data_IF_182927201140
#
_entry.id   IF_182927201140
#
_cell.length_a   1.000
_cell.length_b   1.000
_cell.length_c   1.000
_cell.angle_alpha   90.00
_cell.angle_beta   90.00
_cell.angle_gamma   90.00
#
_symmetry.space_group_name_H-M   'P 1'
#
loop_
_entity.id
_entity.type
_entity.pdbx_description
1 polymer ?
#
# COMPACT_ATOMS: atom_id res chain seq x y z
N UNK A 1 6.13 3.95 6.49
CA UNK A 1 5.57 5.40 5.98
C UNK A 1 6.57 6.42 5.74
N UNK A 2 6.73 6.84 4.25
CA UNK A 2 7.83 7.89 3.94
C UNK A 2 7.50 9.43 4.50
N UNK A 3 6.24 9.53 4.57
CA UNK A 3 5.85 11.11 4.16
C UNK A 3 5.86 11.59 5.26
N UNK A 4 6.93 12.57 5.64
CA UNK A 4 7.32 13.52 6.65
C UNK A 4 6.35 14.24 7.21
N UNK A 5 5.43 14.62 6.99
CA UNK A 5 3.95 15.26 7.14
C UNK A 5 3.06 14.61 8.04
N UNK A 6 2.65 13.07 7.28
CA UNK A 6 2.21 12.18 8.51
C UNK A 6 3.08 11.54 9.64
N UNK A 7 4.71 11.41 9.52
CA UNK A 7 5.40 11.12 10.84
C UNK A 7 5.52 12.13 11.87
N UNK A 8 5.52 14.09 11.30
CA UNK A 8 4.75 14.57 12.77
C UNK A 8 3.34 14.74 12.55
N UNK A 9 2.41 15.03 12.52
CA UNK A 9 1.01 14.27 12.84
C UNK A 9 0.99 13.37 14.21
N UNK A 10 1.60 12.15 13.19
CA UNK A 10 1.53 10.95 14.50
C UNK A 10 2.30 11.13 15.66
N UNK A 11 3.30 12.10 15.86
CA UNK A 11 4.20 12.03 16.53
C UNK A 11 3.75 13.17 17.82
N UNK A 12 2.65 13.89 17.25
CA UNK A 12 2.13 15.10 17.62
C UNK A 12 0.67 14.66 18.53
N UNK A 13 0.51 13.50 17.57
CA UNK A 13 -0.94 13.15 18.35
C UNK A 13 -0.67 12.10 19.35
N UNK A 14 0.28 11.97 20.43
CA UNK A 14 0.88 10.87 21.29
C UNK A 14 -0.15 9.41 21.60
N UNK A 15 0.18 8.44 19.88
CA UNK A 15 0.01 7.42 19.92
C UNK A 15 0.91 6.49 20.96
N UNK A 16 -0.28 5.65 21.07
CA UNK A 16 0.13 4.65 22.60
C UNK A 16 1.33 3.88 22.39
N UNK A 17 2.00 3.40 23.64
CA UNK A 17 3.86 2.77 23.29
C UNK A 17 3.82 1.51 22.35
N UNK A 18 3.24 0.97 21.75
CA UNK A 18 3.02 -0.08 20.64
C UNK A 18 2.83 0.50 19.21
N UNK A 19 3.35 1.38 18.76
CA UNK A 19 3.41 2.03 17.82
C UNK A 19 4.81 2.03 16.79
N UNK A 20 5.83 1.54 16.23
CA UNK A 20 7.09 1.96 15.42
C UNK A 20 6.89 2.24 14.02
N UNK A 21 6.98 3.72 13.71
CA UNK A 21 7.11 4.20 12.25
C UNK A 21 8.20 4.38 11.31
N UNK A 22 8.48 3.96 10.36
CA UNK A 22 9.88 3.57 9.64
C UNK A 22 9.56 4.17 8.21
N UNK A 23 10.75 5.37 8.17
CA UNK A 23 10.85 6.17 7.47
C UNK A 23 11.48 5.77 6.24
N UNK A 24 10.53 4.48 5.32
CA UNK A 24 10.95 3.84 4.37
C UNK A 24 9.51 3.58 3.43
N UNK A 25 9.69 3.05 2.36
CA UNK A 25 8.93 2.88 1.61
C UNK A 25 9.35 0.97 1.23
N UNK A 26 8.48 0.46 1.19
CA UNK A 26 8.16 -0.85 0.58
C UNK A 26 8.09 -0.88 -0.55
N UNK A 27 8.26 -2.08 -1.37
CA UNK A 27 8.59 -2.74 -2.97
C UNK A 27 9.17 -4.03 -3.16
N UNK A 28 9.41 -4.44 -4.15
CA UNK A 28 10.14 -5.38 -4.53
C UNK A 28 11.38 -5.30 -4.62
N UNK A 29 12.37 -4.14 -4.47
CA UNK A 29 13.80 -4.42 -4.22
C UNK A 29 14.01 -3.12 -3.77
N UNK A 30 15.13 -3.06 -2.87
CA UNK A 30 15.85 -2.12 -2.93
C UNK A 30 16.50 -1.36 -3.80
N UNK A 31 15.95 0.19 -3.41
CA UNK A 31 16.36 1.01 -4.24
C UNK A 31 16.30 2.38 -3.70
N UNK A 32 16.61 3.75 -4.21
CA UNK A 32 16.26 5.03 -4.12
C UNK A 32 15.06 5.25 -4.92
N UNK A 33 13.81 6.15 -5.10
CA UNK A 33 12.57 6.17 -5.72
C UNK A 33 12.11 7.45 -5.40
N UNK A 34 11.56 8.22 -6.24
CA UNK A 34 10.62 9.49 -5.77
C UNK A 34 9.14 8.97 -5.48
N UNK A 35 8.47 8.92 -4.47
CA UNK A 35 7.67 9.08 -3.97
C UNK A 35 6.45 10.61 -4.51
N UNK A 36 5.45 10.38 -4.95
CA UNK A 36 4.31 11.48 -5.27
C UNK A 36 3.32 11.75 -4.01
N UNK A 37 3.64 12.90 -3.47
CA UNK A 37 2.72 13.48 -2.49
C UNK A 37 1.78 14.10 -2.89
N UNK A 38 0.56 14.11 -2.49
CA UNK A 38 -0.78 14.81 -2.91
C UNK A 38 -0.66 15.90 -1.76
N UNK A 39 -0.91 16.97 -2.50
CA UNK A 39 -1.21 18.33 -1.10
C UNK A 39 -2.32 18.10 -0.53
N UNK A 40 -3.80 17.70 -0.79
CA UNK A 40 -5.18 17.38 -0.53
C UNK A 40 -5.00 16.91 0.76
N UNK A 41 -4.43 15.63 0.63
CA UNK A 41 -5.05 14.38 1.11
C UNK A 41 -4.02 13.66 1.78
N UNK A 42 -2.56 14.24 1.41
CA UNK A 42 -1.39 13.33 2.00
C UNK A 42 -1.33 12.33 1.53
N UNK A 43 -1.79 11.53 0.75
CA UNK A 43 -1.76 10.20 -0.03
C UNK A 43 -0.47 10.11 -0.60
N UNK A 44 -0.07 9.40 -0.21
CA UNK A 44 1.13 9.16 -1.11
C UNK A 44 1.28 7.76 -2.05
N UNK A 45 2.47 7.87 -3.11
CA UNK A 45 2.18 6.71 -4.16
C UNK A 45 3.74 6.67 -4.74
N UNK A 46 4.50 5.40 -5.14
CA UNK A 46 5.25 5.06 -5.80
C UNK A 46 4.76 4.90 -6.98
N UNK A 47 3.54 4.63 -7.23
CA UNK A 47 2.82 4.53 -8.95
C UNK A 47 2.67 5.71 -9.59
N UNK A 48 2.97 5.28 -10.50
CA UNK A 48 2.69 6.08 -11.80
C UNK A 48 1.36 6.17 -12.18
N UNK A 49 1.11 7.73 -12.08
CA UNK A 49 -0.24 8.16 -12.23
C UNK A 49 -0.81 7.84 -13.86
N UNK A 50 -2.11 7.54 -14.07
CA UNK A 50 -2.31 7.78 -15.15
C UNK A 50 -3.27 8.98 -15.71
N UNK A 51 -2.75 9.74 -15.74
CA UNK A 51 -3.39 11.43 -16.80
C UNK A 51 -4.86 11.02 -17.28
N UNK A 52 -4.77 10.14 -18.26
CA UNK A 52 -5.80 10.20 -19.13
C UNK A 52 -7.05 9.42 -18.01
N UNK A 53 -7.13 8.99 -17.18
CA UNK A 53 -8.03 7.97 -16.13
C UNK A 53 -9.14 9.06 -16.03
N UNK A 54 -10.11 8.71 -16.31
CA UNK A 54 -11.24 9.14 -16.51
C UNK A 54 -11.40 9.50 -14.57
N UNK A 55 -11.67 8.78 -13.67
CA UNK A 55 -11.44 8.91 -12.47
C UNK A 55 -10.84 9.91 -11.73
N UNK A 56 -9.65 10.59 -12.80
CA UNK A 56 -8.42 11.33 -12.07
C UNK A 56 -9.19 12.99 -12.29
N UNK A 57 -9.87 12.78 -13.36
CA UNK A 57 -10.63 13.48 -14.02
C UNK A 57 -11.90 14.41 -13.51
N UNK A 58 -12.75 13.09 -13.27
CA UNK A 58 -13.71 13.60 -12.23
C UNK A 58 -13.46 14.19 -10.73
N UNK A 59 -12.23 13.57 -9.94
CA UNK A 59 -11.74 14.20 -8.73
C UNK A 59 -11.26 15.35 -8.82
N UNK A 60 -10.21 15.89 -9.75
CA UNK A 60 -9.88 16.85 -10.49
C UNK A 60 -11.17 18.14 -10.30
N UNK A 61 -11.94 17.47 -11.13
CA UNK A 61 -13.57 18.14 -10.86
C UNK A 61 -14.08 18.34 -9.63
N UNK A 62 -14.03 17.80 -8.95
CA UNK A 62 -14.68 17.77 -7.36
C UNK A 62 -14.13 18.40 -6.76
N UNK A 63 -12.60 18.27 -6.76
CA UNK A 63 -12.10 19.21 -6.00
C UNK A 63 -11.41 20.47 -5.92
N UNK A 64 -12.05 21.01 -7.46
CA UNK A 64 -12.46 22.52 -7.68
C UNK A 64 -10.72 22.76 -8.58
N UNK A 65 -10.33 21.64 -9.14
CA UNK A 65 -8.53 21.84 -9.69
C UNK A 65 -7.45 21.05 -9.83
N UNK A 66 -6.58 21.28 -10.38
CA UNK A 66 -5.47 20.45 -10.82
C UNK A 66 -4.65 20.22 -9.29
N UNK A 67 -4.95 18.80 -9.27
CA UNK A 67 -4.15 17.84 -7.99
C UNK A 67 -2.74 18.14 -8.26
N UNK A 68 -1.88 18.56 -7.42
CA UNK A 68 -0.59 19.09 -7.18
C UNK A 68 -0.06 17.86 -6.39
N UNK A 69 1.60 17.91 -6.96
CA UNK A 69 2.21 16.51 -6.66
C UNK A 69 3.11 16.73 -6.24
N UNK A 70 3.88 16.68 -4.84
CA UNK A 70 5.07 16.89 -4.14
C UNK A 70 6.07 15.77 -4.34
N UNK A 71 7.12 15.87 -4.65
CA UNK A 71 8.03 14.66 -5.02
C UNK A 71 9.29 14.83 -3.76
N UNK A 72 9.17 13.47 -3.20
CA UNK A 72 10.34 13.32 -1.74
C UNK A 72 11.06 12.04 -2.28
N UNK A 73 12.53 12.32 -2.18
CA UNK A 73 13.56 11.08 -2.45
C UNK A 73 13.13 9.88 -1.06
N UNK A 74 13.20 9.22 -1.20
CA UNK A 74 12.33 7.86 -0.44
C UNK A 74 13.43 6.84 -0.41
N UNK A 75 13.83 5.72 0.73
CA UNK A 75 14.56 4.88 0.62
C UNK A 75 13.54 3.56 0.02
N UNK A 76 13.76 2.47 -0.97
CA UNK A 76 13.11 1.36 -0.48
C UNK A 76 13.20 0.07 -0.05
N UNK A 77 12.87 -0.44 0.33
CA UNK A 77 13.23 -1.44 0.98
C UNK A 77 12.07 -2.91 0.52
N UNK A 78 12.39 -4.06 1.18
CA UNK A 78 11.60 -5.03 1.03
C UNK A 78 11.08 -5.47 2.36
N UNK A 79 9.37 -6.08 2.42
CA UNK A 79 8.79 -6.18 3.81
C UNK A 79 9.93 -7.44 4.03
N UNK A 80 10.76 -8.42 3.23
CA UNK A 80 11.47 -9.80 3.51
C UNK A 80 12.49 -9.21 4.22
N UNK A 81 13.31 -7.84 3.74
CA UNK A 81 14.59 -7.76 4.16
C UNK A 81 13.88 -6.76 5.61
N UNK A 82 13.09 -6.25 5.54
CA UNK A 82 12.78 -5.23 6.99
C UNK A 82 12.03 -6.32 7.93
N UNK A 83 12.12 -7.79 7.70
CA UNK A 83 11.46 -8.31 8.91
C UNK A 83 12.76 -9.07 9.04
N UNK A 84 13.73 -9.36 8.17
CA UNK A 84 14.90 -9.72 8.42
C UNK A 84 15.76 -9.13 9.56
N UNK A 85 15.69 -8.00 9.21
CA UNK A 85 16.60 -6.95 9.79
C UNK A 85 16.19 -6.67 11.46
N UNK A 86 14.60 -6.84 11.65
CA UNK A 86 13.81 -6.57 12.31
C UNK A 86 13.97 -7.91 13.57
N UNK A 87 14.11 -8.76 12.91
CA UNK A 87 13.84 -10.25 13.56
C UNK A 87 12.62 -10.52 13.46
N UNK A 88 11.63 -10.52 12.94
CA UNK A 88 10.21 -10.69 12.91
C UNK A 88 9.81 -11.84 11.77
N UNK A 89 9.44 -12.80 12.54
CA UNK A 89 9.48 -13.84 12.07
C UNK A 89 7.95 -14.61 11.58
N UNK A 90 7.03 -13.87 12.17
CA UNK A 90 5.47 -14.15 11.78
C UNK A 90 4.97 -12.71 11.94
N UNK A 91 3.76 -12.47 11.12
CA UNK A 91 3.35 -11.74 10.97
C UNK A 91 1.59 -11.72 11.29
N UNK A 92 0.73 -11.45 12.22
CA UNK A 92 -0.71 -11.60 12.67
C UNK A 92 -1.35 -10.70 11.70
N UNK A 93 -1.25 -9.93 10.50
CA UNK A 93 -1.90 -8.71 9.73
C UNK A 93 -0.92 -7.85 9.68
N UNK A 94 -1.07 -8.13 8.01
CA UNK A 94 -0.49 -7.27 7.31
C UNK A 94 -2.03 -6.16 6.21
N UNK A 95 -2.06 -5.18 6.74
CA UNK A 95 -2.73 -3.92 6.10
C UNK A 95 -1.49 -3.33 4.87
N UNK A 96 -2.04 -3.20 3.43
CA UNK A 96 -1.31 -2.93 2.61
C UNK A 96 -2.20 -2.03 1.59
N UNK A 97 -2.09 -0.86 1.63
CA UNK A 97 -2.47 0.74 1.02
C UNK A 97 -1.66 1.77 0.65
N UNK A 98 -1.06 1.24 -0.82
CA UNK A 98 0.20 2.40 -0.94
C UNK A 98 -0.19 2.47 -2.82
N UNK A 99 -1.47 3.27 -2.45
CA UNK A 99 -1.94 3.87 -3.82
C UNK A 99 -1.95 3.10 -5.01
N UNK A 100 -2.04 2.19 -5.09
CA UNK A 100 -1.62 1.45 -6.63
C UNK A 100 0.15 0.65 -6.75
N UNK A 101 0.46 0.27 -5.41
CA UNK A 101 1.77 0.17 -6.02
C UNK A 101 1.78 -1.20 -4.87
N UNK A 102 0.69 -1.89 -4.44
CA UNK A 102 0.18 -3.42 -3.92
C UNK A 102 0.82 -4.39 -4.01
N UNK A 103 1.30 -4.32 -5.67
CA UNK A 103 1.58 -6.02 -6.12
C UNK A 103 3.25 -5.31 -5.82
N UNK A 104 3.31 -4.38 -6.17
CA UNK A 104 5.42 -4.21 -5.87
C UNK A 104 5.64 -4.48 -4.21
N UNK A 105 5.02 -4.20 -3.27
CA UNK A 105 5.23 -4.48 -1.75
C UNK A 105 5.07 -5.88 -1.95
N UNK A 106 4.10 -6.33 -2.47
CA UNK A 106 3.79 -8.47 -2.30
C UNK A 106 5.02 -9.19 -3.19
N UNK A 107 5.43 -8.58 -4.35
CA UNK A 107 6.98 -9.27 -4.79
C UNK A 107 7.78 -9.18 -3.85
N UNK A 108 8.17 -8.05 -2.87
CA UNK A 108 9.06 -7.90 -1.77
C UNK A 108 8.54 -8.55 -0.56
N UNK A 109 7.48 -9.52 -0.60
CA UNK A 109 7.02 -10.26 0.96
C UNK A 109 7.23 -11.61 0.56
N UNK A 110 8.23 -12.32 -0.44
CA UNK A 110 7.97 -13.47 -0.48
C UNK A 110 8.29 -14.32 0.25
N UNK A 111 8.84 -14.48 1.47
CA UNK A 111 9.29 -15.48 2.17
C UNK A 111 8.22 -15.00 3.63
N UNK A 112 8.27 -13.57 4.05
CA UNK A 112 7.60 -13.53 5.38
C UNK A 112 5.96 -13.79 4.67
N UNK A 113 5.20 -13.45 3.35
CA UNK A 113 4.33 -14.41 3.71
C UNK A 113 3.56 -15.47 3.41
N UNK A 114 4.35 -15.99 3.74
CA UNK A 114 4.43 -17.65 3.93
C UNK A 114 4.21 -17.96 5.75
N UNK A 115 4.39 -16.49 6.33
CA UNK A 115 4.48 -16.55 8.40
C UNK A 115 3.64 -15.90 8.77
N UNK A 116 2.31 -15.34 7.25
CA UNK A 116 1.78 -13.99 7.70
C UNK A 116 0.32 -14.51 7.83
N UNK A 117 -0.82 -14.50 8.78
CA UNK A 117 -1.90 -14.94 9.13
C UNK A 117 -2.95 -14.37 8.23
N UNK A 118 -3.39 -12.83 8.17
CA UNK A 118 -3.92 -12.10 7.44
C UNK A 118 -3.42 -11.25 6.87
N UNK A 119 -3.94 -11.22 5.31
CA UNK A 119 -3.41 -9.57 4.35
C UNK A 119 -4.79 -8.58 4.15
N UNK A 120 -4.59 -7.57 4.63
CA UNK A 120 -5.65 -6.36 4.52
C UNK A 120 -5.20 -5.75 3.10
N UNK A 121 -5.39 -5.73 1.95
CA UNK A 121 -5.36 -4.86 0.69
C UNK A 121 -6.30 -3.92 0.07
N UNK A 122 -5.94 -3.34 -0.04
CA UNK A 122 -6.72 -2.05 -0.68
C UNK A 122 -6.82 -2.32 -1.98
N UNK A 123 -7.65 -2.47 -2.68
CA UNK A 123 -7.81 -2.98 -4.32
C UNK A 123 -9.07 -1.82 -4.77
N UNK A 124 -8.17 -1.15 -6.22
CA UNK A 124 -8.60 -0.50 -6.66
C UNK A 124 -9.49 -0.63 -8.31
N UNK A 125 -10.63 -0.36 -8.42
CA UNK A 125 -11.38 -0.24 -9.22
C UNK A 125 -11.22 0.21 -10.37
N UNK A 126 -10.24 0.91 -10.79
CA UNK A 126 -10.19 2.55 -11.44
C UNK A 126 -8.80 2.22 -11.96
N UNK A 127 -8.73 2.87 -13.13
CA UNK A 127 -7.39 2.93 -13.42
C UNK A 127 -6.47 4.27 -13.72
N UNK A 128 -6.32 4.31 -12.32
CA UNK A 128 -5.20 5.80 -11.67
C UNK A 128 -4.55 5.54 -12.26
N UNK A 129 -3.86 4.41 -11.72
CA UNK A 129 -2.26 3.67 -11.70
C UNK A 129 -2.65 3.03 -12.90
N UNK A 130 -1.14 3.45 -13.65
CA UNK A 130 -0.58 2.54 -14.86
C UNK A 130 -0.45 1.09 -14.71
N UNK A 131 0.45 0.98 -13.74
CA UNK A 131 1.30 -0.40 -13.39
C UNK A 131 0.03 -1.30 -12.44
N UNK A 132 -1.14 -0.78 -12.03
CA UNK A 132 -1.73 -1.50 -11.29
C UNK A 132 -2.56 -2.87 -12.20
N UNK A 133 -2.53 -3.91 -11.28
CA UNK A 133 -3.18 -5.16 -11.74
C UNK A 133 -4.00 -5.88 -10.56
N UNK A 134 -4.81 -5.45 -10.66
CA UNK A 134 -6.23 -6.53 -9.28
C UNK A 134 -5.44 -8.02 -9.86
N UNK A 135 -5.61 -8.86 -10.67
CA UNK A 135 -5.69 -10.06 -11.51
C UNK A 135 -4.01 -10.37 -10.60
N UNK A 136 -3.14 -9.48 -10.70
CA UNK A 136 -1.69 -9.99 -10.51
C UNK A 136 -1.53 -10.55 -8.77
N UNK A 137 -2.53 -9.34 -8.26
CA UNK A 137 -2.56 -9.36 -6.65
C UNK A 137 -3.18 -10.54 -6.14
N UNK A 138 -4.35 -11.10 -6.73
CA UNK A 138 -5.17 -11.99 -6.08
C UNK A 138 -4.68 -13.47 -6.64
N UNK A 139 -3.75 -13.56 -7.99
CA UNK A 139 -3.22 -14.88 -8.32
C UNK A 139 -1.94 -14.65 -7.35
N UNK A 140 -1.03 -13.83 -6.58
CA UNK A 140 -0.15 -13.91 -6.25
C UNK A 140 -0.67 -14.37 -4.48
N UNK A 141 -1.88 -13.80 -4.04
CA UNK A 141 -2.03 -14.16 -3.02
C UNK A 141 -2.75 -15.64 -3.09
N UNK A 142 -3.54 -16.01 -4.09
CA UNK A 142 -3.60 -17.42 -4.03
C UNK A 142 -2.38 -18.49 -4.32
N UNK A 143 -1.48 -18.35 -4.86
CA UNK A 143 -0.57 -18.98 -5.32
C UNK A 143 0.67 -19.07 -4.08
N UNK A 144 -0.01 -17.96 -3.16
CA UNK A 144 1.01 -18.38 -1.26
C UNK A 144 -0.96 -19.05 -0.42
N UNK A 145 -1.49 -19.17 -1.10
CA UNK A 145 -2.26 -20.19 0.04
C UNK A 145 -2.83 -18.94 0.87
N UNK A 146 -3.41 -17.82 0.27
CA UNK A 146 -4.26 -17.18 0.87
C UNK A 146 -5.77 -17.34 0.27
N UNK A 147 -7.09 -17.35 0.85
CA UNK A 147 -8.41 -17.30 0.88
C UNK A 147 -8.94 -16.04 0.98
N UNK A 148 -9.75 -15.48 0.12
CA UNK A 148 -10.59 -14.24 0.44
C UNK A 148 -11.49 -14.48 1.15
N UNK A 149 -11.65 -14.32 2.00
CA UNK A 149 -12.86 -14.10 2.83
C UNK A 149 -13.76 -13.02 3.36
N UNK A 150 -12.89 -11.89 2.87
CA UNK A 150 -14.66 -10.69 3.10
C UNK A 150 -13.86 -9.75 2.63
N UNK A 151 -14.87 -8.70 1.74
CA UNK A 151 -15.05 -7.63 0.92
C UNK A 151 -15.93 -6.67 1.38
N UNK A 152 -15.06 -5.60 1.59
CA UNK A 152 -15.74 -4.14 2.10
C UNK A 152 -15.88 -3.14 1.03
N UNK A 153 -16.95 -3.23 0.45
CA UNK A 153 -17.72 -2.05 -0.87
C UNK A 153 -17.93 -0.95 -0.01
N UNK A 154 -17.13 0.46 -0.39
CA UNK A 154 -17.51 1.56 -0.08
C UNK A 154 -18.27 2.20 -0.92
N UNK A 155 -19.67 2.72 -0.92
CA UNK A 155 -20.70 3.03 -2.04
C UNK A 155 -19.56 4.58 -2.60
N UNK A 156 -19.91 4.83 -3.70
CA UNK A 156 -19.27 5.98 -4.28
C UNK A 156 -18.18 5.98 -4.23
N UNK A 157 -17.30 4.99 -3.65
CA UNK A 157 -15.60 4.98 -3.74
C UNK A 157 -15.02 3.61 -4.92
N UNK A 158 -14.36 3.96 -6.04
CA UNK A 158 -13.51 3.74 -6.78
C UNK A 158 -12.47 2.52 -6.01
N UNK A 159 -12.73 2.23 -4.85
CA UNK A 159 -11.73 1.34 -4.21
C UNK A 159 -12.61 0.14 -3.42
N UNK A 160 -11.38 -1.08 -2.97
CA UNK A 160 -12.22 -1.72 -1.80
C UNK A 160 -11.43 -2.76 -0.95
N UNK A 161 -12.00 -2.29 0.22
CA UNK A 161 -10.85 -3.15 0.80
C UNK A 161 -11.15 -4.68 0.97
N UNK A 162 -10.30 -5.55 1.17
CA UNK A 162 -10.54 -6.97 0.62
C UNK A 162 -9.45 -7.50 2.23
N UNK A 163 -9.88 -8.87 2.81
CA UNK A 163 -9.10 -9.72 3.77
C UNK A 163 -9.20 -10.47 3.08
N UNK A 164 -7.58 -11.02 3.47
CA UNK A 164 -7.57 -12.71 3.03
C UNK A 164 -6.66 -13.28 4.01
N UNK A 165 -7.18 -14.78 4.20
CA UNK A 165 -6.71 -15.44 5.60
C UNK A 165 -5.87 -16.73 4.55
N UNK A 166 -4.61 -17.18 5.33
CA UNK A 166 -3.72 -17.86 4.94
C UNK A 166 -4.22 -19.15 5.81
N UNK A 167 -4.23 -20.21 4.97
CA UNK A 167 -4.86 -21.49 4.97
C UNK A 167 -4.10 -22.21 5.72
N UNK A 168 -2.44 -21.94 6.25
CA UNK A 168 -2.12 -22.65 6.68
C UNK A 168 -2.09 -22.15 7.96
N UNK A 169 -2.74 -21.52 8.90
CA UNK A 169 -3.05 -21.23 9.86
C UNK A 169 -4.76 -21.10 10.21
N UNK A 170 -4.97 -22.09 10.27
CA UNK A 170 -6.43 -23.02 10.04
C UNK A 170 -6.77 -22.53 12.00
#
# INVERSE_FOLDING_TARGET
EPNNTLHEEIKLNNFKKNLEIYDCALGEKKKESLISIRDLDLTSSLSKINKNSFYLKVKELILGGNINYNKQKVKVTTLDNFCEVKKIKKIDIIKIDVEGYEYMVLLGAKKIINNTHYVIIEVQKNSMYKSYSKKKIENFLKKNNFKLIKKFNFPFMFFQDRIYRNKKFN
#
